data_IF_710239327828
#
_entry.id   IF_710239327828
#
_cell.length_a   1.000
_cell.length_b   1.000
_cell.length_c   1.000
_cell.angle_alpha   90.00
_cell.angle_beta   90.00
_cell.angle_gamma   90.00
#
_symmetry.space_group_name_H-M   'P 1'
#
loop_
_entity.id
_entity.type
_entity.pdbx_description
1 polymer ?
#
# COMPACT_ATOMS: atom_id res chain seq x y z
N UNK A 1 -9.52 2.51 -5.42
CA UNK A 1 -9.48 3.34 -4.82
C UNK A 1 -8.14 4.31 -5.33
N UNK A 2 -8.41 5.88 -5.09
CA UNK A 2 -7.22 7.01 -5.45
C UNK A 2 -6.47 6.67 -4.07
N UNK A 3 -5.17 7.13 -4.61
CA UNK A 3 -4.06 7.67 -3.68
C UNK A 3 -3.03 8.69 -4.07
N UNK A 4 -3.07 9.75 -3.08
CA UNK A 4 -2.33 10.97 -3.52
C UNK A 4 -1.41 11.00 -3.18
N UNK A 5 -0.15 11.53 -3.94
CA UNK A 5 1.33 11.49 -3.43
C UNK A 5 1.50 11.76 -2.12
N UNK A 6 2.77 11.14 -1.58
CA UNK A 6 3.55 11.74 -0.45
C UNK A 6 4.49 11.33 -1.26
N UNK A 7 5.97 12.59 -0.34
CA UNK A 7 7.37 12.11 -0.56
C UNK A 7 7.27 12.23 -2.01
N UNK A 8 6.63 12.38 -3.27
CA UNK A 8 7.39 12.28 -4.60
C UNK A 8 6.64 11.07 -5.18
N UNK A 9 5.47 10.14 -4.25
CA UNK A 9 4.55 9.17 -4.50
C UNK A 9 3.81 10.09 -5.61
N UNK A 10 3.70 9.65 -6.39
CA UNK A 10 2.69 10.04 -7.88
C UNK A 10 1.28 9.88 -7.42
N UNK A 11 -0.09 10.52 -7.86
CA UNK A 11 -1.16 10.42 -8.00
C UNK A 11 -1.51 9.41 -9.10
N UNK A 12 -2.63 8.90 -8.78
CA UNK A 12 -3.55 7.75 -9.51
C UNK A 12 -4.31 6.77 -8.93
N UNK A 13 -4.75 5.88 -9.88
CA UNK A 13 -5.71 5.00 -9.37
C UNK A 13 -5.10 3.43 -8.74
N UNK A 14 -5.14 2.93 -8.13
CA UNK A 14 -4.79 1.47 -7.84
C UNK A 14 -5.88 0.49 -7.85
N UNK A 15 -5.90 -0.46 -8.95
CA UNK A 15 -6.56 -1.66 -8.90
C UNK A 15 -5.94 -2.70 -8.73
N UNK A 16 -6.57 -4.03 -7.52
CA UNK A 16 -5.84 -5.20 -7.56
C UNK A 16 -6.57 -6.20 -6.72
N UNK A 17 -6.20 -7.32 -6.61
CA UNK A 17 -6.76 -8.07 -5.48
C UNK A 17 -5.72 -8.94 -4.69
N UNK A 18 -6.43 -9.83 -3.69
CA UNK A 18 -6.13 -10.00 -2.52
C UNK A 18 -6.39 -11.25 -2.02
N UNK A 19 -6.14 -11.94 -1.23
CA UNK A 19 -6.60 -12.71 0.10
C UNK A 19 -6.18 -11.95 1.54
N UNK A 20 -7.39 -12.25 2.45
CA UNK A 20 -7.13 -12.45 3.81
C UNK A 20 -7.48 -13.72 4.77
N UNK A 21 -6.77 -13.63 5.32
CA UNK A 21 -6.89 -14.78 6.14
C UNK A 21 -7.38 -14.50 7.86
N UNK A 22 -8.29 -15.01 8.47
CA UNK A 22 -7.63 -14.77 10.18
C UNK A 22 -7.00 -15.29 10.90
N UNK A 23 -6.40 -15.01 11.31
CA UNK A 23 -5.44 -15.61 12.16
C UNK A 23 -5.76 -16.15 13.80
N UNK A 24 -4.97 -16.57 14.44
CA UNK A 24 -5.30 -16.44 16.35
C UNK A 24 -4.87 -14.71 16.62
N UNK A 25 -5.83 -15.41 17.79
CA UNK A 25 -5.89 -13.34 18.67
C UNK A 25 -6.65 -12.38 18.08
N UNK A 26 -7.46 -12.44 17.39
CA UNK A 26 -7.97 -11.59 16.09
C UNK A 26 -7.67 -10.99 15.55
N UNK A 27 -6.22 -11.55 15.01
CA UNK A 27 -4.79 -10.89 14.05
C UNK A 27 -5.41 -10.99 12.53
N UNK A 28 -5.86 -10.30 11.57
CA UNK A 28 -5.87 -10.79 10.21
C UNK A 28 -4.67 -10.52 9.27
N UNK A 29 -4.07 -11.77 8.74
CA UNK A 29 -3.15 -11.30 7.29
C UNK A 29 -3.67 -11.24 6.24
N UNK A 30 -3.73 -10.32 5.29
CA UNK A 30 -3.87 -10.16 3.99
C UNK A 30 -2.25 -10.19 3.05
N UNK A 31 -2.35 -10.35 2.00
CA UNK A 31 -1.78 -10.50 1.03
C UNK A 31 -2.68 -10.06 -0.50
N UNK A 32 -1.71 -8.67 -1.05
CA UNK A 32 -2.70 -7.94 -2.02
C UNK A 32 -1.60 -8.13 -2.96
N UNK A 33 -1.78 -7.61 -4.15
CA UNK A 33 -1.44 -7.10 -5.63
C UNK A 33 -2.09 -6.53 -6.42
N UNK A 34 -1.64 -5.88 -7.39
CA UNK A 34 -1.94 -5.14 -8.24
C UNK A 34 -1.24 -4.13 -9.46
N UNK A 35 -2.33 -3.25 -9.80
CA UNK A 35 -1.21 -2.03 -10.54
C UNK A 35 -1.81 -0.86 -10.48
N UNK A 36 -1.07 -0.04 -10.17
CA UNK A 36 -0.99 1.23 -9.70
C UNK A 36 -0.86 2.27 -11.28
N UNK A 37 -1.71 3.31 -11.93
CA UNK A 37 -2.09 3.48 -12.63
C UNK A 37 -1.97 5.08 -12.80
N UNK A 38 -0.86 5.94 -12.95
CA UNK A 38 -0.53 7.33 -12.35
C UNK A 38 -1.47 8.28 -13.16
N UNK A 39 -1.78 9.61 -13.12
CA UNK A 39 -2.67 9.88 -13.85
C UNK A 39 -1.89 10.46 -15.36
N UNK A 40 -0.38 10.20 -15.18
CA UNK A 40 -0.20 10.85 -16.82
C UNK A 40 0.06 8.75 -17.20
N UNK A 41 -0.59 8.41 -17.08
CA UNK A 41 -0.29 6.86 -17.60
C UNK A 41 0.69 5.83 -17.63
N UNK A 42 1.09 5.92 -16.56
CA UNK A 42 2.19 4.94 -16.40
C UNK A 42 1.66 4.29 -15.23
N UNK A 43 2.63 3.06 -15.31
CA UNK A 43 2.06 1.72 -14.34
C UNK A 43 3.15 1.19 -13.92
N UNK A 44 2.37 1.04 -12.44
CA UNK A 44 3.59 0.71 -11.13
C UNK A 44 2.22 -0.76 -10.86
N UNK A 45 3.41 -1.92 -11.04
CA UNK A 45 2.92 -2.96 -10.35
C UNK A 45 3.08 -3.23 -8.54
N UNK A 46 2.54 -3.38 -7.80
CA UNK A 46 2.41 -3.52 -6.62
C UNK A 46 2.32 -5.29 -5.60
N UNK A 47 3.11 -5.26 -4.77
CA UNK A 47 2.53 -6.46 -4.40
C UNK A 47 2.98 -6.37 -2.64
N UNK A 48 1.95 -6.74 -1.24
CA UNK A 48 2.05 -5.82 -0.66
C UNK A 48 1.35 -7.32 0.56
N UNK A 49 2.11 -7.03 1.67
CA UNK A 49 1.14 -7.79 2.77
C UNK A 49 0.77 -7.16 3.92
N UNK A 50 -0.11 -7.09 4.51
CA UNK A 50 -0.66 -6.72 5.93
C UNK A 50 -1.26 -7.12 6.75
N UNK A 51 -0.94 -6.44 7.78
CA UNK A 51 -1.48 -7.56 8.88
C UNK A 51 -2.55 -6.28 9.80
N UNK A 52 -3.53 -6.84 10.50
CA UNK A 52 -4.23 -6.18 11.32
C UNK A 52 -4.79 -6.51 12.35
N UNK A 53 -5.07 -5.73 13.19
CA UNK A 53 -5.47 -6.49 14.55
C UNK A 53 -5.94 -5.03 15.76
N UNK A 54 -7.41 -5.15 16.13
CA UNK A 54 -8.05 -4.19 16.82
C UNK A 54 -7.96 -2.40 16.35
N UNK A 55 -8.26 -2.40 15.12
CA UNK A 55 -8.28 -1.51 14.38
C UNK A 55 -7.12 -0.88 14.19
N UNK A 56 -6.34 -1.49 13.82
CA UNK A 56 -4.50 -1.15 13.57
C UNK A 56 -4.27 -1.95 12.41
N UNK A 57 -3.20 -1.38 12.07
CA UNK A 57 -2.84 -2.42 10.43
C UNK A 57 -1.03 -1.82 10.13
N UNK A 58 -0.68 -2.71 10.15
CA UNK A 58 0.78 -2.33 9.48
C UNK A 58 0.56 -3.11 7.72
N UNK A 59 1.15 -2.08 7.14
CA UNK A 59 1.67 -2.56 5.37
C UNK A 59 2.78 -2.77 4.98
N UNK A 60 3.20 -3.63 4.80
CA UNK A 60 4.58 -3.48 3.67
C UNK A 60 4.32 -3.87 2.52
N UNK A 61 4.78 -3.11 1.20
CA UNK A 61 4.27 -3.22 0.19
C UNK A 61 5.64 -2.74 -1.00
N UNK A 62 5.96 -3.41 -2.11
CA UNK A 62 7.02 -3.06 -2.95
C UNK A 62 6.14 -2.90 -4.17
N UNK A 63 7.23 -2.20 -5.23
CA UNK A 63 6.87 -1.48 -6.91
C UNK A 63 7.46 -2.32 -7.33
N UNK A 64 7.33 -2.17 -8.93
CA UNK A 64 8.21 -2.61 -9.95
C UNK A 64 7.24 -2.31 -10.99
N UNK A 65 8.23 -1.40 -11.97
CA UNK A 65 7.74 -0.71 -13.10
C UNK A 65 8.61 -0.79 -14.20
N UNK A 66 8.28 -0.90 -15.46
CA UNK A 66 9.01 -0.52 -16.59
C UNK A 66 8.94 0.98 -17.04
N UNK A 67 8.80 2.12 -16.28
CA UNK A 67 8.29 3.06 -16.52
C UNK A 67 9.69 4.19 -16.71
N UNK A 68 10.19 4.58 -17.26
CA UNK A 68 11.74 5.50 -17.16
C UNK A 68 11.10 6.22 -16.43
N UNK A 69 10.30 7.17 -16.14
CA UNK A 69 9.52 7.96 -15.22
C UNK A 69 9.87 7.77 -13.47
N UNK A 70 8.77 6.22 -13.33
CA UNK A 70 9.12 5.44 -12.02
C UNK A 70 9.87 4.69 -11.89
N UNK A 71 11.13 4.69 -12.55
CA UNK A 71 12.04 3.63 -12.56
C UNK A 71 12.63 3.63 -11.02
N UNK A 72 12.56 4.98 -10.19
CA UNK A 72 13.11 5.21 -9.17
C UNK A 72 12.71 4.84 -8.20
N UNK A 73 10.96 4.16 -8.31
CA UNK A 73 10.22 3.08 -7.31
C UNK A 73 10.53 1.67 -7.42
N UNK A 74 11.46 1.13 -8.19
CA UNK A 74 11.76 -0.23 -8.87
C UNK A 74 12.75 -0.68 -7.55
N UNK A 75 12.15 -1.92 -6.48
CA UNK A 75 12.57 -2.57 -5.30
C UNK A 75 12.15 -1.87 -4.04
N UNK A 76 11.35 -0.59 -4.49
CA UNK A 76 11.22 0.24 -2.71
C UNK A 76 10.41 -0.53 -2.33
N UNK A 77 10.80 -0.45 -1.18
CA UNK A 77 9.85 -0.69 0.02
C UNK A 77 9.27 0.24 0.97
N UNK A 78 7.85 -0.11 1.44
CA UNK A 78 7.30 1.01 1.75
C UNK A 78 6.29 -0.05 3.15
N UNK A 79 6.21 0.72 3.94
CA UNK A 79 5.73 0.56 5.33
C UNK A 79 4.63 1.55 5.68
N UNK A 80 3.37 1.19 6.25
CA UNK A 80 2.41 2.17 6.36
C UNK A 80 2.13 1.45 7.65
N UNK A 81 1.78 2.26 8.53
CA UNK A 81 1.24 2.02 9.87
C UNK A 81 0.24 3.00 9.55
N UNK A 82 -1.12 2.58 10.30
CA UNK A 82 -1.92 3.26 10.61
C UNK A 82 -3.08 2.64 11.44
N UNK A 83 -4.37 2.93 11.72
CA UNK A 83 -5.40 2.95 12.24
C UNK A 83 -6.82 3.16 11.75
N UNK A 84 -8.02 2.50 11.81
CA UNK A 84 -9.15 2.71 11.24
C UNK A 84 -9.77 3.19 12.88
N UNK A 85 -11.08 4.35 12.55
CA UNK A 85 -11.72 4.95 13.40
C UNK A 85 -13.05 4.46 13.31
N UNK A 86 -13.54 3.76 13.76
CA UNK A 86 -14.87 3.75 13.44
C UNK A 86 -15.99 4.30 13.05
N UNK A 87 -15.91 5.46 14.91
CA UNK A 87 -16.52 6.25 15.13
C UNK A 87 -16.85 7.24 13.89
N UNK A 88 -15.43 7.65 13.33
CA UNK A 88 -15.74 8.76 11.98
C UNK A 88 -15.34 8.34 11.19
N UNK A 89 -15.43 6.91 11.03
CA UNK A 89 -14.92 6.24 9.30
C UNK A 89 -13.88 6.41 8.58
N UNK A 90 -13.11 6.78 9.30
CA UNK A 90 -11.82 7.51 8.91
C UNK A 90 -10.75 6.33 9.10
N UNK A 91 -9.84 6.46 7.98
CA UNK A 91 -8.20 5.84 8.08
C UNK A 91 -7.08 6.97 8.25
N UNK A 92 -6.34 7.16 9.28
CA UNK A 92 -5.20 7.60 9.60
C UNK A 92 -3.92 6.81 9.18
N UNK A 93 -3.21 7.34 8.66
CA UNK A 93 -1.50 6.17 8.12
C UNK A 93 -0.58 7.17 8.07
N UNK A 94 0.48 6.55 8.43
CA UNK A 94 2.03 7.37 7.89
C UNK A 94 2.49 6.29 7.17
N UNK A 95 3.64 6.53 6.22
CA UNK A 95 4.20 5.92 5.53
C UNK A 95 5.74 6.27 5.62
N UNK A 96 6.10 5.04 5.97
CA UNK A 96 8.21 5.07 5.40
C UNK A 96 8.94 4.38 4.07
N UNK A 97 9.84 4.45 3.77
CA UNK A 97 10.05 3.85 2.86
C UNK A 97 11.29 3.29 3.67
N UNK A 98 11.60 2.24 3.42
CA UNK A 98 12.92 1.16 4.32
C UNK A 98 14.14 1.38 3.45
N UNK A 99 14.52 1.64 4.16
CA UNK A 99 16.39 2.25 3.52
C UNK A 99 16.92 1.39 4.40
N UNK A 100 18.20 0.49 3.62
CA UNK A 100 19.28 -0.17 4.45
C UNK A 100 19.81 0.91 4.65
#
# INVERSE_FOLDING_TARGET
>A
GELKGFNGFPDGKKVGSGQSVQGKNGVTISHWQGIFTTTGGDELSFKGRDMSKNNKFVVLRTYFTNSDTLKWMNGLICILEGEFRPDSNEFRSVGYEWLK
#
